data_IF_730138106551
#
_entry.id   IF_730138106551
#
_cell.length_a   1.000
_cell.length_b   1.000
_cell.length_c   1.000
_cell.angle_alpha   90.00
_cell.angle_beta   90.00
_cell.angle_gamma   90.00
#
_symmetry.space_group_name_H-M   'P 1'
#
loop_
_entity.id
_entity.type
_entity.pdbx_description
1 polymer ?
#
# COMPACT_ATOMS: atom_id res chain seq x y z
N UNK A 1 36.33 -53.55 -11.71
CA UNK A 1 35.31 -52.95 -12.08
C UNK A 1 33.86 -53.12 -10.85
N UNK A 2 32.89 -52.10 -11.41
CA UNK A 2 31.39 -52.24 -10.55
C UNK A 2 31.01 -53.74 -10.83
N UNK A 3 31.24 -53.77 -11.94
CA UNK A 3 30.14 -55.42 -13.00
C UNK A 3 30.99 -56.74 -12.32
N UNK A 4 32.36 -56.64 -12.21
CA UNK A 4 33.09 -57.25 -11.45
C UNK A 4 32.67 -58.08 -10.14
N UNK A 5 32.22 -56.71 -9.05
CA UNK A 5 31.98 -56.69 -7.80
C UNK A 5 30.46 -57.25 -7.58
N UNK A 6 29.32 -57.20 -8.83
CA UNK A 6 28.45 -57.89 -8.73
C UNK A 6 27.93 -59.01 -9.20
N UNK A 7 29.07 -59.68 -9.97
CA UNK A 7 29.23 -61.09 -10.33
C UNK A 7 30.00 -61.67 -8.94
N UNK A 8 30.03 -61.49 -8.12
CA UNK A 8 30.29 -62.11 -7.08
C UNK A 8 29.67 -62.69 -5.97
N UNK A 9 29.27 -63.88 -6.26
CA UNK A 9 28.58 -65.03 -6.11
C UNK A 9 28.52 -64.70 -3.74
N UNK A 10 27.59 -64.26 -3.16
CA UNK A 10 27.40 -64.22 -1.78
C UNK A 10 27.12 -65.25 -1.02
N UNK A 11 28.19 -66.24 -0.93
CA UNK A 11 27.86 -67.29 -0.17
C UNK A 11 28.81 -67.05 1.40
N UNK A 12 28.79 -67.64 2.61
CA UNK A 12 29.32 -67.58 3.56
C UNK A 12 30.80 -67.57 3.39
N UNK A 13 31.66 -68.48 2.51
CA UNK A 13 32.82 -68.74 2.27
C UNK A 13 33.37 -67.15 1.82
N UNK A 14 32.58 -66.55 0.91
CA UNK A 14 33.19 -65.22 -0.17
C UNK A 14 32.30 -64.05 0.35
N UNK A 15 31.68 -64.27 1.70
CA UNK A 15 31.11 -62.88 2.51
C UNK A 15 31.92 -62.15 2.79
N UNK A 16 33.78 -62.35 3.23
CA UNK A 16 34.74 -61.49 3.51
C UNK A 16 35.32 -60.99 2.54
N UNK A 17 35.33 -61.27 1.20
CA UNK A 17 35.90 -60.85 -0.02
C UNK A 17 34.86 -59.76 -0.20
N UNK A 18 33.29 -60.27 -0.18
CA UNK A 18 32.35 -59.33 -0.89
C UNK A 18 32.08 -58.03 -0.16
N UNK A 19 32.17 -57.86 1.55
CA UNK A 19 32.44 -56.81 1.96
C UNK A 19 33.70 -56.10 1.71
N UNK A 20 34.33 -56.56 1.45
CA UNK A 20 35.85 -56.00 1.27
C UNK A 20 35.75 -54.84 -0.26
N UNK A 21 35.36 -55.72 -1.00
CA UNK A 21 34.97 -55.28 -2.73
C UNK A 21 33.63 -54.03 -2.57
N UNK A 22 33.12 -54.39 -1.37
CA UNK A 22 32.09 -53.40 -1.08
C UNK A 22 32.59 -51.98 -0.61
N UNK A 23 33.51 -52.27 0.43
CA UNK A 23 34.25 -51.38 1.24
C UNK A 23 35.50 -50.28 -0.04
N UNK A 24 36.05 -50.85 -0.59
CA UNK A 24 36.58 -50.39 -1.98
C UNK A 24 35.81 -49.54 -2.92
N UNK A 25 34.56 -50.18 -3.38
CA UNK A 25 33.65 -49.54 -4.35
C UNK A 25 33.13 -47.91 -3.37
N UNK A 26 32.37 -48.16 -2.08
CA UNK A 26 32.58 -47.34 -1.69
C UNK A 26 33.50 -45.91 -0.77
N UNK A 27 34.75 -46.52 -0.99
CA UNK A 27 35.90 -45.78 -1.30
C UNK A 27 36.41 -44.85 -2.59
N UNK A 28 35.96 -45.31 -3.65
CA UNK A 28 35.90 -44.99 -5.21
C UNK A 28 35.00 -43.84 -5.19
N UNK A 29 33.98 -44.34 -4.96
CA UNK A 29 32.65 -43.51 -5.32
C UNK A 29 33.12 -41.89 -4.31
N UNK A 30 33.22 -42.05 -2.87
CA UNK A 30 34.04 -41.15 -2.26
C UNK A 30 34.75 -39.99 -2.92
N UNK A 31 35.52 -40.97 -3.09
CA UNK A 31 36.87 -40.11 -3.86
C UNK A 31 36.64 -39.41 -5.35
N UNK A 32 35.96 -40.19 -5.67
CA UNK A 32 34.94 -39.59 -7.37
C UNK A 32 34.47 -38.21 -7.11
N UNK A 33 33.12 -38.64 -6.25
CA UNK A 33 32.43 -37.25 -5.04
C UNK A 33 33.08 -36.47 -5.00
N UNK A 34 34.19 -36.41 -4.21
CA UNK A 34 35.12 -35.31 -4.01
C UNK A 34 35.82 -34.63 -4.72
N UNK A 35 36.48 -35.64 -5.92
CA UNK A 35 36.84 -34.48 -6.78
C UNK A 35 36.12 -33.86 -7.83
N UNK A 36 34.59 -34.45 -8.21
CA UNK A 36 33.17 -33.70 -8.38
C UNK A 36 33.61 -32.69 -8.04
N UNK A 37 33.40 -32.28 -6.32
CA UNK A 37 32.93 -31.03 -5.79
C UNK A 37 34.51 -30.20 -5.96
N UNK A 38 35.41 -30.73 -6.04
CA UNK A 38 36.68 -29.95 -6.07
C UNK A 38 36.72 -29.38 -7.61
N UNK A 39 36.39 -30.02 -8.43
CA UNK A 39 36.47 -29.41 -9.71
C UNK A 39 34.92 -28.14 -10.21
N UNK A 40 33.94 -29.04 -9.09
CA UNK A 40 32.57 -27.53 -9.32
C UNK A 40 33.33 -26.39 -8.62
N UNK A 41 34.01 -26.78 -6.98
CA UNK A 41 34.20 -25.32 -6.98
C UNK A 41 35.61 -24.66 -7.66
N UNK A 42 36.33 -24.97 -8.23
CA UNK A 42 37.52 -24.81 -9.40
C UNK A 42 36.56 -23.55 -10.33
N UNK A 43 35.49 -24.39 -10.81
CA UNK A 43 34.94 -23.40 -11.69
C UNK A 43 33.92 -22.46 -11.80
N UNK A 44 33.12 -22.47 -10.18
CA UNK A 44 33.03 -21.36 -9.53
C UNK A 44 33.40 -20.16 -8.63
N UNK A 45 34.74 -20.80 -8.43
CA UNK A 45 35.27 -19.46 -7.59
C UNK A 45 35.44 -18.02 -8.60
N UNK A 46 35.96 -17.87 -10.02
CA UNK A 46 35.73 -16.89 -10.72
C UNK A 46 34.55 -16.07 -10.44
N UNK A 47 33.76 -16.94 -10.54
CA UNK A 47 32.25 -15.96 -10.15
C UNK A 47 32.18 -15.43 -8.88
N UNK A 48 32.38 -16.46 -8.10
CA UNK A 48 32.44 -16.47 -6.03
C UNK A 48 33.21 -14.86 -6.09
N UNK A 49 34.34 -14.41 -6.66
CA UNK A 49 35.40 -13.61 -6.38
C UNK A 49 34.69 -12.72 -7.38
N UNK A 50 33.81 -12.56 -8.44
CA UNK A 50 33.53 -11.33 -9.45
C UNK A 50 31.71 -10.99 -8.39
N UNK A 51 31.46 -11.90 -8.19
CA UNK A 51 30.21 -11.55 -7.72
C UNK A 51 30.60 -10.51 -6.08
N UNK A 52 31.39 -10.99 -5.39
CA UNK A 52 31.89 -10.12 -4.06
C UNK A 52 32.19 -8.78 -4.88
N UNK A 53 32.96 -8.54 -5.68
CA UNK A 53 33.33 -7.42 -6.39
C UNK A 53 32.40 -6.40 -6.35
N UNK A 54 31.31 -7.54 -7.78
CA UNK A 54 29.77 -6.48 -7.86
C UNK A 54 29.05 -6.22 -6.99
N UNK A 55 28.70 -7.18 -5.61
CA UNK A 55 28.20 -6.58 -4.75
C UNK A 55 29.05 -5.28 -3.93
N UNK A 56 30.35 -5.47 -3.91
CA UNK A 56 30.66 -4.33 -3.06
C UNK A 56 30.53 -2.65 -3.77
N UNK A 57 30.66 -2.86 -5.23
CA UNK A 57 30.83 -1.83 -6.47
C UNK A 57 29.10 -1.42 -6.90
N UNK A 58 28.45 -2.28 -6.96
CA UNK A 58 27.30 -1.86 -7.16
C UNK A 58 25.96 -2.48 -6.16
N UNK A 59 25.92 -3.30 -5.55
CA UNK A 59 24.98 -3.32 -5.09
C UNK A 59 24.83 -2.56 -3.86
N UNK A 60 26.11 -2.66 -2.94
CA UNK A 60 26.11 -1.67 -1.82
C UNK A 60 25.95 0.26 -2.03
N UNK A 61 26.49 0.59 -3.35
CA UNK A 61 26.30 1.42 -3.64
C UNK A 61 25.15 1.81 -4.25
N UNK A 62 24.89 1.49 -5.13
CA UNK A 62 23.44 2.25 -5.52
C UNK A 62 22.27 1.76 -4.89
N UNK A 63 21.94 0.31 -4.43
CA UNK A 63 20.77 0.17 -3.32
C UNK A 63 20.85 1.15 -2.33
N UNK A 64 21.41 1.92 -1.47
CA UNK A 64 21.44 2.65 -0.45
C UNK A 64 21.43 4.22 -1.39
N UNK A 65 21.53 4.24 -2.14
CA UNK A 65 21.51 5.59 -3.15
C UNK A 65 20.10 5.77 -3.99
N UNK A 66 20.05 4.50 -3.98
CA UNK A 66 18.35 4.91 -4.45
C UNK A 66 17.45 4.72 -3.54
N UNK A 67 17.53 4.16 -2.91
CA UNK A 67 16.52 4.53 -1.64
C UNK A 67 16.54 6.09 -1.00
N UNK A 68 17.95 6.76 -0.95
CA UNK A 68 18.06 7.85 -0.28
C UNK A 68 17.06 8.62 -1.52
N UNK A 69 17.44 8.65 -2.63
CA UNK A 69 16.48 9.11 -3.85
C UNK A 69 15.01 9.12 -3.54
N UNK A 70 14.54 7.85 -3.49
CA UNK A 70 13.03 7.64 -3.08
C UNK A 70 12.44 8.95 -1.94
N UNK A 71 13.44 8.55 -0.81
CA UNK A 71 12.87 9.19 0.32
C UNK A 71 13.22 10.81 0.25
N UNK A 72 14.01 11.61 -0.51
CA UNK A 72 14.28 12.88 -0.91
C UNK A 72 12.98 13.52 -2.21
N UNK A 73 12.44 12.25 -2.89
CA UNK A 73 11.30 12.43 -3.69
C UNK A 73 10.42 12.62 -3.00
N UNK A 74 9.78 11.90 -2.24
CA UNK A 74 8.79 11.23 -1.29
C UNK A 74 8.66 12.68 -0.21
N UNK A 75 9.67 13.19 0.33
CA UNK A 75 9.67 14.40 1.40
C UNK A 75 9.72 15.80 0.49
N UNK A 76 9.89 15.92 -0.68
CA UNK A 76 9.31 16.95 -1.54
C UNK A 76 7.88 16.76 -2.26
N UNK A 77 7.48 15.53 -2.28
CA UNK A 77 5.99 15.45 -2.88
C UNK A 77 5.17 15.37 -1.36
N UNK A 78 5.43 15.28 -0.60
CA UNK A 78 4.69 15.21 0.74
C UNK A 78 4.08 16.68 1.01
N UNK A 79 5.63 17.65 1.00
CA UNK A 79 5.89 19.15 1.17
C UNK A 79 5.08 19.66 -0.30
N UNK A 80 4.59 19.24 -1.24
CA UNK A 80 4.16 20.09 -1.74
C UNK A 80 2.36 19.63 -2.04
N UNK A 81 2.22 18.68 -1.50
CA UNK A 81 1.01 17.32 -1.04
C UNK A 81 -0.09 18.80 0.17
N UNK A 82 1.12 18.84 0.83
CA UNK A 82 0.39 19.66 2.57
C UNK A 82 0.50 21.29 1.95
N UNK A 83 1.29 22.27 1.14
CA UNK A 83 2.02 23.23 0.89
C UNK A 83 -0.06 23.36 -0.03
N UNK A 84 -0.19 22.27 -0.78
CA UNK A 84 -1.29 22.27 -1.74
C UNK A 84 -2.98 22.44 -1.26
N UNK A 85 -3.07 21.47 -0.34
CA UNK A 85 -3.58 21.13 1.02
C UNK A 85 -3.94 22.26 2.04
N UNK A 86 -2.95 23.03 2.50
CA UNK A 86 -3.13 24.46 3.09
C UNK A 86 -3.69 25.35 2.60
N UNK A 87 -3.13 25.63 1.09
CA UNK A 87 -4.23 26.45 0.63
C UNK A 87 -5.73 26.26 -0.07
N UNK A 88 -5.92 25.41 -0.16
CA UNK A 88 -7.34 24.83 -0.08
C UNK A 88 -8.07 24.89 0.84
N UNK A 89 -7.44 24.22 2.24
CA UNK A 89 -8.23 24.51 3.39
C UNK A 89 -8.50 26.41 3.72
N UNK A 90 -7.42 27.14 3.59
CA UNK A 90 -7.98 28.31 3.81
C UNK A 90 -8.83 28.83 3.17
N UNK A 91 -8.83 28.62 1.40
CA UNK A 91 -9.68 28.90 0.71
C UNK A 91 -11.22 28.56 1.18
N UNK A 92 -11.35 27.85 1.49
CA UNK A 92 -12.51 26.62 2.22
C UNK A 92 -12.93 27.93 3.44
N UNK A 93 -12.00 28.10 4.71
CA UNK A 93 -12.28 28.65 5.55
C UNK A 93 -12.97 30.14 5.23
N UNK A 94 -12.35 30.63 4.07
CA UNK A 94 -13.16 32.63 3.65
C UNK A 94 -14.26 31.76 2.89
N UNK A 95 -14.70 30.90 2.06
CA UNK A 95 -16.03 30.56 1.66
C UNK A 95 -16.91 30.26 2.67
N UNK A 96 -16.73 29.31 3.60
CA UNK A 96 -17.89 29.13 4.81
C UNK A 96 -17.86 30.50 5.34
N UNK A 97 -16.92 30.98 5.92
CA UNK A 97 -16.96 32.44 6.49
C UNK A 97 -17.79 33.73 5.80
N UNK A 98 -17.80 33.45 4.50
CA UNK A 98 -18.15 34.46 3.80
C UNK A 98 -19.47 33.92 3.22
N UNK A 99 -20.19 32.39 3.42
CA UNK A 99 -21.40 31.91 3.15
C UNK A 99 -22.13 32.25 4.53
N UNK A 100 -21.67 32.16 5.72
CA UNK A 100 -22.23 32.20 6.94
C UNK A 100 -22.51 30.51 7.71
N UNK A 101 -21.59 29.64 7.11
CA UNK A 101 -21.90 28.19 7.23
C UNK A 101 -20.70 27.43 7.98
N UNK A 102 -20.56 28.37 8.97
CA UNK A 102 -18.94 28.22 8.97
C UNK A 102 -19.22 26.62 9.83
N UNK A 103 -20.29 26.17 10.43
CA UNK A 103 -20.56 24.99 11.02
C UNK A 103 -20.23 23.62 10.16
N UNK A 104 -19.71 24.02 8.83
CA UNK A 104 -19.28 23.20 7.65
C UNK A 104 -17.59 22.85 8.04
N UNK A 105 -17.72 21.71 8.34
CA UNK A 105 -16.10 21.21 7.91
C UNK A 105 -15.40 20.86 7.01
N UNK A 106 -13.88 20.87 6.80
CA UNK A 106 -13.45 20.73 5.65
C UNK A 106 -13.19 19.34 4.77
N UNK A 107 -13.15 18.28 6.08
CA UNK A 107 -13.92 16.80 5.78
C UNK A 107 -14.83 16.65 4.99
N UNK A 108 -15.89 17.68 5.35
CA UNK A 108 -17.08 17.38 4.47
C UNK A 108 -17.04 17.36 2.67
N UNK A 109 -16.32 17.91 2.79
CA UNK A 109 -15.88 18.46 1.20
C UNK A 109 -15.47 17.13 0.71
N UNK A 110 -15.04 16.05 1.11
CA UNK A 110 -14.41 14.72 0.72
C UNK A 110 -13.48 14.68 -0.36
N UNK A 111 -12.53 15.83 -0.27
CA UNK A 111 -11.76 16.42 -1.59
C UNK A 111 -10.42 15.29 -0.99
N UNK A 112 -10.03 14.91 -2.22
CA UNK A 112 -8.25 14.28 -1.71
C UNK A 112 -7.45 15.24 -2.40
N UNK A 113 -6.70 15.65 -1.56
CA UNK A 113 -5.18 15.95 -3.04
C UNK A 113 -4.14 15.33 -3.29
N UNK A 114 -3.80 15.47 -4.43
CA UNK A 114 -3.07 14.58 -5.19
C UNK A 114 -1.92 15.38 -5.67
N UNK A 115 -0.95 15.07 -5.93
CA UNK A 115 0.30 15.47 -6.60
C UNK A 115 -0.60 15.87 -8.25
N UNK A 116 -0.96 15.16 -9.01
CA UNK A 116 -1.65 15.75 -10.79
C UNK A 116 -2.98 16.73 -10.33
N UNK A 117 -3.58 16.46 -9.12
CA UNK A 117 -4.72 17.64 -9.02
C UNK A 117 -4.45 18.93 -9.22
N UNK A 118 -5.00 19.83 -9.83
CA UNK A 118 -4.75 21.15 -10.00
C UNK A 118 -5.46 22.19 -8.67
N UNK A 119 -4.79 23.03 -8.12
CA UNK A 119 -4.95 24.11 -7.12
C UNK A 119 -6.62 24.44 -7.71
N UNK A 120 -6.57 24.76 -8.97
CA UNK A 120 -7.72 25.57 -9.61
C UNK A 120 -9.01 24.41 -9.26
N UNK A 121 -8.70 23.04 -9.86
CA UNK A 121 -9.50 22.07 -9.77
C UNK A 121 -9.75 22.08 -8.60
N UNK A 122 -9.33 22.17 -7.44
CA UNK A 122 -9.64 21.73 -5.85
C UNK A 122 -10.46 22.88 -5.25
N UNK A 123 -10.03 24.03 -5.48
CA UNK A 123 -10.65 25.47 -5.34
C UNK A 123 -12.31 25.03 -6.27
N UNK A 124 -12.03 24.60 -7.06
CA UNK A 124 -13.68 24.87 -7.56
C UNK A 124 -14.63 23.60 -7.18
N UNK A 125 -13.98 22.42 -6.96
CA UNK A 125 -14.59 21.55 -5.61
C UNK A 125 -15.57 21.99 -4.50
N UNK A 126 -14.42 23.02 -3.59
CA UNK A 126 -14.69 23.45 -2.53
C UNK A 126 -15.43 24.47 -2.52
N UNK A 127 -15.24 25.50 -3.80
CA UNK A 127 -16.38 26.32 -4.09
C UNK A 127 -17.64 25.58 -4.34
N UNK A 128 -17.94 24.89 -5.37
CA UNK A 128 -19.13 24.04 -5.32
C UNK A 128 -19.97 23.55 -4.38
N UNK A 129 -18.70 22.46 -3.41
CA UNK A 129 -19.42 22.29 -2.01
C UNK A 129 -20.42 23.40 -1.34
N UNK A 130 -20.13 24.32 -0.77
CA UNK A 130 -19.90 25.65 0.00
C UNK A 130 -21.16 26.05 -0.63
N UNK A 131 -21.21 26.50 -2.43
CA UNK A 131 -22.47 26.97 -2.64
C UNK A 131 -23.55 26.15 -2.85
N UNK A 132 -23.34 24.68 -2.34
CA UNK A 132 -24.60 24.41 -2.64
C UNK A 132 -24.97 24.18 -1.82
N UNK A 133 -23.67 23.96 -0.27
CA UNK A 133 -24.65 24.15 1.15
C UNK A 133 -25.28 25.47 1.38
N UNK A 134 -24.72 26.43 0.74
CA UNK A 134 -25.53 27.76 1.28
C UNK A 134 -26.71 27.73 0.29
N UNK A 135 -27.07 27.31 -0.85
CA UNK A 135 -28.25 26.69 -0.89
C UNK A 135 -29.57 26.31 -0.66
N UNK A 136 -28.56 25.43 -0.07
CA UNK A 136 -29.23 24.27 0.66
C UNK A 136 -30.42 24.96 1.86
N UNK A 137 -29.44 26.15 2.28
CA UNK A 137 -29.54 26.59 3.70
C UNK A 137 -30.78 27.63 3.70
N UNK A 138 -30.45 28.38 2.56
CA UNK A 138 -31.09 29.22 1.62
C UNK A 138 -32.57 28.82 1.75
N UNK A 139 -32.42 27.77 0.91
CA UNK A 139 -34.22 26.60 1.03
C UNK A 139 -34.84 26.50 2.12
N UNK A 140 -33.77 25.95 3.42
CA UNK A 140 -34.55 25.58 4.25
C UNK A 140 -35.28 27.21 5.19
N UNK A 141 -34.30 27.89 5.21
CA UNK A 141 -34.94 29.01 5.85
C UNK A 141 -36.09 29.39 5.40
N UNK A 142 -36.34 29.36 4.47
CA UNK A 142 -37.95 29.50 3.47
C UNK A 142 -38.99 28.53 4.04
N UNK A 143 -38.46 27.95 4.28
CA UNK A 143 -39.87 26.78 4.82
C UNK A 143 -40.25 26.74 6.06
N UNK A 144 -41.63 26.13 6.45
CA UNK A 144 -42.41 25.86 7.77
C UNK A 144 -41.88 25.88 9.29
N UNK A 145 -41.00 24.46 8.65
CA UNK A 145 -40.16 23.78 9.83
C UNK A 145 -38.47 24.23 9.73
N UNK A 146 -38.27 25.02 9.31
CA UNK A 146 -36.45 25.31 9.20
C UNK A 146 -35.55 24.88 10.37
N UNK A 147 -36.11 25.52 11.51
CA UNK A 147 -35.16 25.20 12.78
C UNK A 147 -34.66 23.61 12.61
N UNK A 148 -35.72 22.53 12.62
CA UNK A 148 -35.62 21.02 12.80
C UNK A 148 -35.33 20.68 11.54
N UNK A 149 -35.87 21.13 10.48
CA UNK A 149 -34.81 20.38 9.27
C UNK A 149 -33.40 20.89 8.99
N UNK A 150 -33.15 22.27 9.85
CA UNK A 150 -31.37 22.44 9.90
C UNK A 150 -30.80 21.73 10.81
N UNK A 151 -31.82 21.38 11.90
CA UNK A 151 -30.97 20.42 12.96
C UNK A 151 -30.42 19.06 12.30
N UNK A 152 -31.53 18.60 11.11
CA UNK A 152 -31.41 17.05 11.14
C UNK A 152 -29.91 17.67 9.56
N UNK A 153 -30.42 18.40 8.67
CA UNK A 153 -29.45 18.93 7.71
C UNK A 153 -27.86 18.75 8.26
N UNK A 154 -27.87 19.43 9.20
CA UNK A 154 -26.17 19.44 10.05
C UNK A 154 -25.45 18.65 10.24
N UNK A 155 -26.52 17.39 10.24
CA UNK A 155 -26.06 15.60 10.58
C UNK A 155 -25.87 15.06 9.20
N UNK A 156 -26.90 15.34 8.21
CA UNK A 156 -27.31 14.78 7.12
C UNK A 156 -26.74 14.91 6.10
N UNK A 157 -26.17 15.90 5.88
CA UNK A 157 -25.82 17.12 4.69
C UNK A 157 -26.95 17.08 3.29
N UNK A 158 -28.03 16.37 3.77
CA UNK A 158 -28.66 16.56 2.75
C UNK A 158 -30.18 16.60 3.09
N UNK A 159 -30.62 17.55 1.77
CA UNK A 159 -31.66 18.19 2.28
C UNK A 159 -32.93 17.49 2.05
N UNK A 160 -33.27 16.69 1.11
CA UNK A 160 -34.21 15.64 0.71
C UNK A 160 -34.23 14.94 1.96
N UNK A 161 -33.23 14.37 2.24
CA UNK A 161 -33.14 13.07 4.02
C UNK A 161 -34.24 14.07 4.81
N UNK A 162 -33.15 15.16 5.15
CA UNK A 162 -33.38 16.20 6.68
C UNK A 162 -35.47 16.39 6.27
N UNK A 163 -35.46 16.88 5.47
CA UNK A 163 -37.46 17.72 5.04
C UNK A 163 -37.84 15.85 5.27
N UNK A 164 -37.54 15.13 4.79
CA UNK A 164 -38.56 13.73 4.67
C UNK A 164 -38.25 13.15 5.66
N UNK A 165 -37.28 13.56 6.81
CA UNK A 165 -37.21 12.75 8.08
C UNK A 165 -38.32 13.43 9.23
N UNK A 166 -37.94 15.05 8.93
CA UNK A 166 -39.17 15.92 9.86
C UNK A 166 -40.20 15.75 9.48
N UNK A 167 -40.69 15.84 8.24
CA UNK A 167 -42.07 15.54 7.59
C UNK A 167 -42.85 13.95 8.27
N UNK A 168 -42.12 12.66 8.09
CA UNK A 168 -42.53 11.42 8.96
C UNK A 168 -42.78 12.08 10.62
N UNK A 169 -41.38 12.82 11.06
CA UNK A 169 -41.98 12.75 12.60
C UNK A 169 -43.13 13.60 12.81
N UNK A 170 -43.46 14.41 12.26
CA UNK A 170 -44.62 15.24 12.55
C UNK A 170 -45.95 14.30 12.12
N UNK A 171 -45.86 13.77 10.81
CA UNK A 171 -47.24 12.66 10.96
C UNK A 171 -47.21 11.81 11.86
N UNK A 172 -46.53 11.58 12.38
CA UNK A 172 -46.36 10.01 13.47
C UNK A 172 -46.90 10.94 14.56
N UNK A 173 -46.46 12.07 15.17
CA UNK A 173 -47.05 12.82 16.27
C UNK A 173 -48.75 12.94 15.77
N UNK A 174 -49.17 13.87 14.65
CA UNK A 174 -49.92 14.11 14.26
C UNK A 174 -51.29 12.83 14.56
N UNK A 175 -50.71 11.58 14.28
CA UNK A 175 -51.86 10.64 14.34
C UNK A 175 -51.92 9.56 15.43
N UNK A 176 -50.70 9.77 17.00
CA UNK A 176 -51.00 9.68 18.02
C UNK A 176 -51.75 10.22 19.01
N UNK A 177 -52.21 11.68 18.47
CA UNK A 177 -52.96 12.53 19.26
C UNK A 177 -54.30 12.37 18.48
#
# INVERSE_FOLDING_TARGET
SVDEALALACTEESLKVVKERRAELNRDRKDLDARRMAVKKQIMQPFEDFDAVYKECVTDVYGPADEKLKAKIADVEDGLRADKEKKVSAYFSELVKAAGVEWVGYSDVGITVTMTASLKSLKAKVKDYVDKVSADVGCINGMENAPEIMAEYKQCRNLAVAINSVSQRKDRIAREE
#
